data_IF_665201291569
#
_entry.id   IF_665201291569
#
_cell.length_a   1.000
_cell.length_b   1.000
_cell.length_c   1.000
_cell.angle_alpha   90.00
_cell.angle_beta   90.00
_cell.angle_gamma   90.00
#
_symmetry.space_group_name_H-M   'P 1'
#
loop_
_entity.id
_entity.type
_entity.pdbx_description
1 polymer ?
#
# COMPACT_ATOMS: atom_id res chain seq x y z
N UNK A 1 -15.00 -21.44 8.64
CA UNK A 1 -14.03 -19.90 8.64
C UNK A 1 -12.87 -20.15 8.26
N UNK A 2 -11.71 -19.49 6.98
CA UNK A 2 -10.36 -19.63 7.22
C UNK A 2 -9.67 -18.89 7.16
N UNK A 3 -9.34 -18.34 8.14
CA UNK A 3 -8.30 -16.96 8.19
C UNK A 3 -6.96 -17.46 8.69
N UNK A 4 -6.11 -17.78 7.53
CA UNK A 4 -4.41 -17.71 7.90
C UNK A 4 -4.04 -19.65 7.68
N UNK A 5 -4.91 -20.20 7.97
CA UNK A 5 -4.04 -21.74 7.87
C UNK A 5 -3.72 -22.66 8.80
N UNK A 6 -4.32 -23.77 9.03
CA UNK A 6 -3.20 -24.26 10.16
C UNK A 6 -3.76 -23.52 11.15
N UNK A 7 -2.78 -23.39 12.30
CA UNK A 7 -2.71 -22.63 13.38
C UNK A 7 -2.75 -21.28 13.65
N UNK A 8 -2.80 -20.76 12.45
CA UNK A 8 -2.65 -19.17 12.03
C UNK A 8 -4.01 -18.47 12.40
N UNK A 9 -4.07 -17.75 13.32
CA UNK A 9 -5.48 -17.13 13.44
C UNK A 9 -5.49 -15.61 13.12
N UNK A 10 -4.71 -14.75 11.97
CA UNK A 10 -4.15 -13.41 11.92
C UNK A 10 -5.26 -13.33 10.27
N UNK A 11 -5.82 -12.13 10.57
CA UNK A 11 -6.77 -11.41 9.48
C UNK A 11 -5.84 -10.82 8.78
N UNK A 12 -5.71 -11.22 7.42
CA UNK A 12 -4.60 -10.33 5.72
C UNK A 12 -5.69 -9.57 5.22
N UNK A 13 -4.87 -8.54 5.10
CA UNK A 13 -5.84 -7.54 4.24
C UNK A 13 -4.57 -7.08 3.12
N UNK A 14 -4.91 -7.02 1.77
CA UNK A 14 -4.61 -5.91 0.68
C UNK A 14 -5.26 -4.23 1.07
N UNK A 15 -4.17 -3.33 0.66
CA UNK A 15 -4.19 -2.39 0.66
C UNK A 15 -3.89 -1.72 -0.61
N UNK A 16 -4.69 -1.02 -1.41
CA UNK A 16 -4.48 -1.18 -2.72
C UNK A 16 -3.93 0.22 -2.95
N UNK A 17 -3.75 0.99 -1.71
CA UNK A 17 -2.94 2.54 -1.83
C UNK A 17 -4.18 3.35 -1.73
N UNK A 18 -4.12 4.46 -1.69
CA UNK A 18 -4.44 5.85 -1.27
C UNK A 18 -4.52 6.65 -2.73
N UNK A 19 -5.34 7.25 -3.15
CA UNK A 19 -5.32 8.61 -4.12
C UNK A 19 -5.51 9.83 -4.07
N UNK A 20 -6.14 9.87 -2.68
CA UNK A 20 -6.29 11.59 -1.86
C UNK A 20 -5.99 11.69 -0.52
N UNK A 21 -4.80 11.02 -0.26
CA UNK A 21 -3.91 11.17 0.97
C UNK A 21 -2.64 11.98 0.53
N UNK A 22 -2.00 12.86 1.46
CA UNK A 22 -0.57 13.37 0.56
C UNK A 22 0.13 13.28 2.61
N UNK A 23 1.18 12.63 2.57
CA UNK A 23 1.66 11.61 1.59
C UNK A 23 0.68 10.55 1.39
N UNK A 24 0.90 9.88 0.40
CA UNK A 24 0.45 7.99 0.01
C UNK A 24 0.33 7.46 1.06
N UNK A 25 -0.45 6.68 0.96
CA UNK A 25 -0.06 5.47 2.35
C UNK A 25 -1.15 4.14 1.50
N UNK A 26 -0.66 3.11 2.28
CA UNK A 26 -0.97 1.69 1.91
C UNK A 26 -0.21 1.11 1.08
N UNK A 27 -0.18 0.71 0.14
CA UNK A 27 0.28 -0.16 -1.15
C UNK A 27 1.21 -1.57 -0.29
N UNK A 28 0.42 -2.04 0.20
CA UNK A 28 1.10 -3.25 0.92
C UNK A 28 0.24 -3.87 1.12
N UNK A 29 0.17 -5.77 1.92
CA UNK A 29 -0.51 -6.36 2.28
C UNK A 29 -0.06 -6.56 4.24
N UNK A 30 -1.00 -6.09 5.07
CA UNK A 30 -0.89 -6.71 6.12
C UNK A 30 -1.44 -7.69 6.70
N UNK A 31 -1.04 -7.57 7.99
CA UNK A 31 -1.89 -8.57 8.96
C UNK A 31 -2.05 -8.36 10.56
N UNK A 32 -3.64 -8.11 11.05
CA UNK A 32 -3.73 -8.10 12.41
C UNK A 32 -4.03 -8.89 12.86
N UNK A 33 -3.57 -9.30 14.29
CA UNK A 33 -3.59 -10.53 15.04
C UNK A 33 -4.65 -10.79 15.49
N UNK A 34 -5.42 -11.53 15.54
CA UNK A 34 -6.87 -12.25 16.06
C UNK A 34 -6.54 -13.29 16.89
N UNK A 35 -8.18 -13.99 17.04
CA UNK A 35 -8.55 -15.10 17.59
C UNK A 35 -9.81 -15.54 18.00
N UNK A 36 -9.79 -16.91 17.75
CA UNK A 36 -11.06 -17.44 17.41
C UNK A 36 -12.13 -17.98 18.89
N UNK A 37 -12.86 -17.59 18.87
CA UNK A 37 -14.05 -18.18 20.38
C UNK A 37 -14.40 -19.84 19.80
N UNK A 38 -14.84 -20.45 21.00
CA UNK A 38 -15.16 -21.61 20.75
C UNK A 38 -15.98 -22.18 19.57
N UNK A 39 -17.01 -21.03 19.44
CA UNK A 39 -17.82 -20.93 18.24
C UNK A 39 -17.38 -20.54 17.00
N UNK A 40 -16.20 -20.11 16.72
CA UNK A 40 -15.51 -20.24 15.74
C UNK A 40 -15.51 -18.35 15.18
N UNK A 41 -16.09 -17.41 16.07
CA UNK A 41 -16.14 -16.27 15.65
C UNK A 41 -14.77 -15.55 16.17
N UNK A 42 -13.93 -14.77 15.14
CA UNK A 42 -12.92 -14.27 15.19
C UNK A 42 -13.24 -12.90 15.48
N UNK A 43 -12.21 -12.76 16.16
CA UNK A 43 -11.85 -11.19 16.74
C UNK A 43 -10.35 -10.63 16.89
N UNK A 44 -10.26 -9.62 16.72
CA UNK A 44 -9.01 -8.93 16.91
C UNK A 44 -8.28 -9.23 18.73
N UNK A 45 -7.03 -9.79 19.01
CA UNK A 45 -6.57 -9.62 19.55
C UNK A 45 -6.75 -8.11 20.85
N UNK A 46 -6.91 -7.33 20.35
CA UNK A 46 -6.88 -6.48 21.18
C UNK A 46 -8.59 -5.28 20.99
N UNK A 47 -8.44 -4.49 21.55
CA UNK A 47 -9.75 -3.74 21.36
C UNK A 47 -10.00 -2.29 20.01
N UNK A 48 -10.78 -2.27 19.42
CA UNK A 48 -10.60 -1.46 18.31
C UNK A 48 -9.78 -0.07 17.96
N UNK A 49 -9.74 0.46 19.19
CA UNK A 49 -8.33 1.56 19.34
C UNK A 49 -7.09 0.94 19.00
N UNK A 50 -6.77 0.21 19.22
CA UNK A 50 -5.50 -0.71 19.80
C UNK A 50 -5.04 -1.48 18.16
N UNK A 51 -6.04 -1.49 17.22
CA UNK A 51 -6.26 -2.27 15.87
C UNK A 51 -5.10 -1.24 15.38
N UNK A 52 -5.29 0.10 15.62
CA UNK A 52 -4.52 1.51 14.89
C UNK A 52 -3.20 0.92 14.59
N UNK A 53 -2.47 0.63 15.84
CA UNK A 53 -1.57 0.13 15.91
C UNK A 53 -0.68 -1.15 16.04
N UNK A 54 -1.77 -1.77 16.27
CA UNK A 54 -0.95 -3.50 15.95
C UNK A 54 -1.11 -4.23 14.86
N UNK A 55 -1.39 -3.93 13.78
CA UNK A 55 -1.01 -4.43 12.56
C UNK A 55 0.31 -4.35 12.51
N UNK A 56 0.66 -5.43 11.25
CA UNK A 56 1.97 -5.34 10.89
C UNK A 56 2.33 -5.68 9.23
N UNK A 57 3.11 -5.03 8.63
CA UNK A 57 3.62 -5.24 7.05
C UNK A 57 4.12 -6.23 6.93
N UNK A 58 3.24 -6.94 5.78
CA UNK A 58 3.71 -8.34 5.51
C UNK A 58 4.25 -8.36 4.53
N UNK A 59 3.69 -7.59 3.52
CA UNK A 59 4.33 -7.30 1.90
C UNK A 59 4.25 -5.97 1.43
N UNK A 60 5.18 -5.27 1.35
CA UNK A 60 5.43 -3.34 1.03
C UNK A 60 6.69 -3.40 0.05
N UNK A 61 6.61 -2.03 -0.79
CA UNK A 61 7.12 -1.64 -2.01
C UNK A 61 9.00 -1.43 -1.08
N UNK A 62 9.50 -1.57 -1.65
CA UNK A 62 10.79 -1.47 -1.80
C UNK A 62 11.49 0.15 -1.63
N UNK A 63 10.11 0.97 -1.98
CA UNK A 63 10.53 2.53 -1.47
C UNK A 63 9.43 2.83 -1.31
N UNK A 64 9.51 3.98 -0.08
CA UNK A 64 8.74 4.24 0.93
C UNK A 64 7.14 4.62 0.11
N UNK A 65 5.97 4.19 1.27
CA UNK A 65 4.37 4.73 0.56
C UNK A 65 4.23 6.24 0.17
N UNK A 66 5.17 7.43 0.63
CA UNK A 66 4.96 7.95 0.62
C UNK A 66 5.27 8.65 -1.00
N UNK A 67 6.21 7.78 -1.67
CA UNK A 67 6.69 7.69 -3.36
C UNK A 67 6.03 7.14 -4.27
N UNK A 68 4.27 6.22 -3.75
CA UNK A 68 3.59 5.53 -4.71
C UNK A 68 2.54 6.40 -5.41
N UNK A 69 2.82 7.61 -5.72
CA UNK A 69 2.21 8.25 -6.67
C UNK A 69 1.85 7.57 -8.13
N UNK A 70 2.75 6.71 -8.24
CA UNK A 70 3.12 5.80 -9.49
C UNK A 70 4.44 4.83 -9.62
N UNK A 71 4.00 3.37 -10.30
CA UNK A 71 4.69 2.39 -10.26
C UNK A 71 5.40 1.91 -8.96
N UNK A 72 4.19 1.89 -7.48
CA UNK A 72 4.14 0.62 -6.89
C UNK A 72 3.22 -0.57 -7.10
N UNK A 73 3.60 -1.40 -6.50
CA UNK A 73 2.34 -2.91 -6.38
C UNK A 73 1.26 -2.05 -5.76
N UNK A 74 -0.08 -2.61 -6.55
CA UNK A 74 -1.50 -1.81 -5.65
C UNK A 74 -1.95 -3.08 -5.31
N UNK A 75 -2.02 -3.81 -4.34
CA UNK A 75 -2.61 -5.40 -3.44
C UNK A 75 -4.23 -5.21 -3.83
N UNK A 76 -4.24 -6.41 -4.43
CA UNK A 76 -6.03 -6.44 -4.21
C UNK A 76 -6.43 -7.84 -4.35
N UNK A 77 -6.52 -9.25 -4.73
CA UNK A 77 -7.14 -10.16 -4.59
C UNK A 77 -5.65 -10.97 -3.86
N UNK A 78 -6.34 -11.60 -2.61
CA UNK A 78 -5.11 -12.37 -1.82
C UNK A 78 -6.25 -13.80 -1.34
N UNK A 79 -5.21 -14.78 -1.76
CA UNK A 79 -5.91 -16.20 -1.04
C UNK A 79 -4.75 -17.29 -1.01
N UNK A 80 -4.98 -17.75 0.12
CA UNK A 80 -3.87 -19.15 0.57
C UNK A 80 -3.79 -20.55 -0.44
N UNK A 81 -3.00 -21.01 0.18
CA UNK A 81 -3.21 -22.44 -1.02
C UNK A 81 -3.52 -23.20 0.57
N UNK A 82 -4.61 -24.57 0.03
CA UNK A 82 -5.07 -24.89 0.87
C UNK A 82 -4.45 -25.42 1.82
N UNK A 83 -2.96 -25.73 1.70
CA UNK A 83 -1.73 -25.85 2.99
C UNK A 83 -1.44 -24.74 4.12
N UNK A 84 -1.83 -23.46 3.48
CA UNK A 84 -1.70 -22.53 4.00
C UNK A 84 -0.15 -22.18 4.14
N UNK A 85 0.50 -22.56 2.92
CA UNK A 85 2.03 -22.17 3.55
C UNK A 85 2.47 -20.80 2.25
N UNK A 86 1.70 -20.47 1.60
CA UNK A 86 1.63 -19.78 -0.08
C UNK A 86 0.67 -18.97 0.44
N UNK A 87 0.69 -17.77 0.52
CA UNK A 87 -0.21 -16.92 0.16
C UNK A 87 -0.04 -16.12 -1.13
N UNK A 88 -0.72 -16.25 -2.26
CA UNK A 88 -0.87 -15.71 -3.74
C UNK A 88 -1.58 -13.98 -3.51
N UNK A 89 -0.55 -12.74 -4.39
CA UNK A 89 -1.17 -11.65 -3.91
C UNK A 89 -1.30 -10.91 -5.84
N UNK A 90 -2.82 -10.13 -5.81
CA UNK A 90 -2.61 -10.01 -7.12
C UNK A 90 -2.39 -8.35 -7.42
N UNK A 91 -1.86 -7.96 -8.23
CA UNK A 91 -1.76 -6.60 -8.36
C UNK A 91 -2.04 -5.94 -9.79
N UNK A 92 -3.24 -5.26 -9.73
CA UNK A 92 -3.76 -4.69 -11.08
C UNK A 92 -3.37 -3.92 -11.82
N UNK A 93 -2.79 -2.88 -11.67
CA UNK A 93 -2.33 -1.96 -12.34
C UNK A 93 -0.55 -2.26 -12.92
N UNK A 94 0.40 -3.13 -12.31
CA UNK A 94 1.23 -3.60 -12.99
C UNK A 94 0.86 -4.50 -13.72
N UNK A 95 -0.20 -5.94 -13.09
CA UNK A 95 -0.28 -6.73 -13.93
C UNK A 95 0.44 -8.04 -13.16
N UNK A 96 0.92 -7.92 -12.11
CA UNK A 96 1.89 -9.20 -11.72
C UNK A 96 0.79 -9.75 -10.69
N UNK A 97 1.29 -10.78 -10.35
CA UNK A 97 0.76 -12.43 -9.38
C UNK A 97 2.06 -12.34 -8.47
N UNK A 98 1.96 -12.46 -7.22
CA UNK A 98 3.32 -12.42 -6.30
C UNK A 98 2.64 -13.47 -5.62
N UNK A 99 3.73 -14.68 -5.23
CA UNK A 99 3.88 -16.11 -4.29
C UNK A 99 4.63 -15.29 -2.79
N UNK A 100 3.79 -15.41 -1.74
CA UNK A 100 5.00 -15.22 -0.93
C UNK A 100 4.48 -16.58 0.53
N UNK A 101 5.75 -16.37 0.36
CA UNK A 101 5.97 -17.80 1.45
C UNK A 101 6.85 -17.56 2.84
N UNK A 102 5.75 -17.81 3.55
CA UNK A 102 6.70 -17.72 5.20
C UNK A 102 7.98 -18.36 4.96
N UNK A 103 9.12 -17.76 6.01
CA UNK A 103 10.37 -18.33 5.90
C UNK A 103 10.42 -19.36 6.95
N UNK A 104 10.60 -20.66 7.12
CA UNK A 104 10.43 -21.49 7.79
C UNK A 104 10.83 -21.04 9.30
N UNK A 105 10.09 -21.38 10.12
CA UNK A 105 9.29 -20.80 11.75
C UNK A 105 8.18 -21.06 11.94
N UNK A 106 7.96 -21.53 13.15
CA UNK A 106 6.73 -22.03 13.70
C UNK A 106 5.52 -20.51 13.59
N UNK A 107 4.12 -21.03 13.14
CA UNK A 107 3.56 -19.90 13.13
C UNK A 107 3.14 -19.75 14.61
N UNK A 108 3.68 -18.28 15.14
CA UNK A 108 4.03 -17.28 16.45
C UNK A 108 2.53 -16.33 16.03
N UNK A 109 1.34 -16.79 16.44
CA UNK A 109 0.52 -16.05 16.66
C UNK A 109 0.82 -15.11 18.12
N UNK A 110 0.93 -13.82 17.83
CA UNK A 110 1.05 -13.13 19.11
C UNK A 110 -0.18 -13.72 19.95
N UNK A 111 0.57 -14.72 20.87
CA UNK A 111 -0.60 -14.84 21.89
C UNK A 111 -0.46 -13.63 23.16
N UNK A 112 -2.01 -13.14 23.09
CA UNK A 112 -2.48 -12.40 24.19
C UNK A 112 -1.67 -12.20 25.75
N UNK A 113 -0.65 -10.83 25.18
CA UNK A 113 -0.16 -10.32 26.38
C UNK A 113 0.61 -9.14 26.45
N UNK A 114 0.49 -8.09 27.30
CA UNK A 114 1.41 -6.84 26.28
C UNK A 114 3.08 -7.28 27.04
N UNK A 115 4.05 -6.59 26.10
CA UNK A 115 5.11 -6.60 26.46
C UNK A 115 5.51 -5.37 25.49
N UNK A 116 5.55 -4.33 26.33
CA UNK A 116 6.51 -3.04 26.21
C UNK A 116 7.77 -3.43 25.84
N UNK A 117 8.43 -2.80 24.17
CA UNK A 117 9.88 -3.09 24.01
C UNK A 117 10.09 -1.58 24.11
N UNK A 118 10.83 -1.27 24.97
CA UNK A 118 11.68 0.30 24.68
C UNK A 118 12.17 0.53 23.23
N UNK A 119 11.86 1.12 22.68
CA UNK A 119 12.25 1.62 21.00
C UNK A 119 13.56 1.87 21.24
N UNK A 120 14.20 1.02 20.37
CA UNK A 120 15.91 1.47 20.14
C UNK A 120 16.22 2.98 20.18
N UNK A 121 16.56 3.77 21.17
CA UNK A 121 16.80 5.48 21.54
C UNK A 121 17.77 5.52 20.40
N UNK A 122 17.97 6.09 19.13
CA UNK A 122 19.20 6.48 18.53
C UNK A 122 18.73 7.94 18.67
N UNK A 123 19.75 8.32 19.83
CA UNK A 123 20.19 9.90 19.41
C UNK A 123 21.16 10.03 18.26
N UNK A 124 20.68 10.67 17.17
CA UNK A 124 21.41 10.89 15.99
C UNK A 124 21.56 12.60 15.95
N UNK A 125 22.83 12.96 16.19
CA UNK A 125 22.58 15.06 16.45
C UNK A 125 21.73 15.78 15.49
N UNK A 126 21.24 16.60 15.65
CA UNK A 126 20.75 17.78 14.94
C UNK A 126 21.91 18.53 14.16
N UNK A 127 21.84 18.64 12.84
CA UNK A 127 22.34 19.01 11.81
C UNK A 127 21.53 20.21 11.36
N UNK A 128 21.52 21.40 11.33
CA UNK A 128 20.66 22.06 10.90
C UNK A 128 20.76 22.29 9.51
N UNK A 129 20.11 21.71 8.45
CA UNK A 129 20.80 22.28 6.64
C UNK A 129 19.47 22.86 6.36
N UNK A 130 20.08 23.90 5.98
CA UNK A 130 19.02 25.16 5.32
C UNK A 130 18.89 24.23 3.92
N UNK A 131 18.08 23.86 3.48
CA UNK A 131 17.77 23.85 1.87
C UNK A 131 17.41 24.63 0.77
N UNK A 132 17.92 25.33 -0.10
CA UNK A 132 17.74 25.85 -1.20
C UNK A 132 16.40 25.78 -1.61
N UNK A 133 15.50 26.59 -1.61
CA UNK A 133 14.08 26.55 -2.83
C UNK A 133 15.14 26.27 -4.26
N UNK A 134 14.60 25.18 -4.88
CA UNK A 134 14.90 25.19 -6.75
C UNK A 134 13.64 24.41 -7.25
N UNK A 135 13.23 25.38 -7.78
CA UNK A 135 11.91 25.27 -9.07
C UNK A 135 12.50 24.49 -10.21
N UNK A 136 12.56 23.62 -10.04
CA UNK A 136 12.13 22.60 -11.52
C UNK A 136 11.33 23.68 -12.58
N UNK A 137 11.93 24.46 -13.43
CA UNK A 137 11.77 24.69 -14.87
C UNK A 137 12.46 23.60 -15.74
N UNK A 138 10.88 22.89 -15.88
CA UNK A 138 11.32 21.71 -17.28
C UNK A 138 10.61 22.33 -17.95
N UNK A 139 11.32 21.88 -19.83
CA UNK A 139 10.57 22.95 -20.57
C UNK A 139 9.45 22.44 -21.16
N UNK A 140 8.16 23.44 -21.26
CA UNK A 140 6.98 22.99 -21.42
C UNK A 140 6.76 22.46 -22.62
N UNK A 141 6.43 21.28 -22.67
CA UNK A 141 5.71 20.15 -23.79
C UNK A 141 4.71 21.50 -24.53
N UNK A 142 4.22 20.27 -25.49
CA UNK A 142 2.99 21.81 -26.47
C UNK A 142 1.98 21.30 -25.17
N UNK A 143 0.94 22.26 -24.94
CA UNK A 143 -0.19 22.30 -24.20
C UNK A 143 -1.54 21.37 -25.54
N UNK A 144 -1.96 21.00 -24.14
CA UNK A 144 -3.52 20.24 -24.85
C UNK A 144 -4.60 21.48 -24.82
N UNK A 145 -5.14 21.30 -26.01
CA UNK A 145 -6.35 21.77 -26.07
C UNK A 145 -7.34 21.58 -25.10
N UNK A 146 -8.70 22.39 -24.69
CA UNK A 146 -9.78 21.67 -23.70
C UNK A 146 -9.87 20.73 -24.57
N UNK A 147 -10.73 19.96 -23.20
CA UNK A 147 -11.12 18.02 -23.66
C UNK A 147 -10.57 17.39 -24.55
N UNK A 148 -9.32 17.95 -24.94
CA UNK A 148 -8.50 16.66 -25.26
C UNK A 148 -7.53 15.82 -24.53
N UNK A 149 -6.61 14.73 -24.50
CA UNK A 149 -6.41 13.73 -24.05
C UNK A 149 -5.53 14.27 -23.92
N UNK A 150 -5.04 14.16 -22.34
CA UNK A 150 -3.63 14.89 -21.62
C UNK A 150 -2.97 13.62 -20.77
N UNK A 151 -3.78 12.21 -21.24
CA UNK A 151 -2.76 11.07 -20.30
C UNK A 151 -3.15 9.87 -20.20
N UNK A 152 -3.48 8.69 -20.14
CA UNK A 152 -3.51 7.54 -20.46
C UNK A 152 -2.33 6.37 -20.55
N UNK A 153 -2.66 4.65 -20.24
CA UNK A 153 -1.38 4.32 -20.37
C UNK A 153 -1.34 3.97 -21.66
N UNK A 154 -0.28 4.32 -22.60
CA UNK A 154 0.40 4.48 -23.64
C UNK A 154 0.31 5.86 -24.34
N UNK A 155 -0.17 6.89 -23.87
CA UNK A 155 -0.34 8.36 -24.45
C UNK A 155 1.33 9.05 -24.44
N UNK A 156 1.50 9.41 -25.94
CA UNK A 156 2.97 9.70 -26.13
C UNK A 156 2.42 11.09 -26.55
N UNK A 157 1.74 12.30 -26.08
CA UNK A 157 1.08 13.43 -26.78
C UNK A 157 1.74 14.80 -25.19
N UNK A 158 0.54 15.84 -25.33
CA UNK A 158 0.57 16.72 -24.32
C UNK A 158 -0.02 16.16 -23.19
N UNK A 159 0.75 16.46 -22.13
CA UNK A 159 0.39 15.62 -20.44
C UNK A 159 -0.11 17.18 -20.02
N UNK A 160 0.10 18.61 -20.17
CA UNK A 160 -0.34 19.64 -19.93
C UNK A 160 -1.34 20.15 -20.90
N UNK A 161 -2.49 20.91 -19.94
CA UNK A 161 -3.36 21.26 -20.23
C UNK A 161 -3.77 23.01 -20.17
N UNK A 162 -3.55 23.68 -21.60
CA UNK A 162 -3.51 25.02 -22.12
C UNK A 162 -4.51 25.57 -21.39
N UNK A 163 -5.37 24.76 -20.79
CA UNK A 163 -6.41 25.85 -19.62
C UNK A 163 -7.37 24.60 -19.30
N UNK A 164 -7.10 24.74 -17.34
CA UNK A 164 -8.36 23.88 -16.65
C UNK A 164 -7.27 22.41 -16.51
N UNK A 165 -7.37 21.15 -15.98
CA UNK A 165 -6.96 20.08 -15.17
C UNK A 165 -7.17 18.93 -15.69
N UNK A 166 -5.81 18.38 -16.05
CA UNK A 166 -6.13 16.80 -16.61
C UNK A 166 -6.07 16.09 -15.90
N UNK A 167 -7.76 15.39 -16.16
CA UNK A 167 -8.53 14.16 -15.13
C UNK A 167 -8.54 13.06 -15.63
N UNK A 168 -8.13 11.86 -15.08
CA UNK A 168 -8.24 11.15 -15.29
C UNK A 168 -9.68 10.31 -15.42
N UNK A 169 -10.10 9.59 -16.99
CA UNK A 169 -11.31 9.03 -16.74
C UNK A 169 -11.44 7.66 -16.86
N UNK A 170 -10.51 6.94 -17.39
CA UNK A 170 -10.22 5.84 -16.75
C UNK A 170 -8.56 5.32 -17.21
N UNK A 171 -8.12 4.26 -17.46
CA UNK A 171 -6.35 3.81 -17.75
C UNK A 171 -6.02 4.18 -18.50
N UNK A 172 -6.67 4.40 -19.74
CA UNK A 172 -6.36 4.68 -20.74
C UNK A 172 -6.39 5.88 -21.36
N UNK A 173 -7.06 6.63 -20.63
CA UNK A 173 -7.60 8.08 -21.18
C UNK A 173 -7.80 9.25 -19.98
N UNK A 174 -7.05 10.42 -20.52
CA UNK A 174 -7.40 11.44 -19.03
C UNK A 174 -7.71 12.85 -19.98
N UNK A 175 -8.12 13.26 -19.63
CA UNK A 175 -8.81 14.62 -20.39
C UNK A 175 -8.84 15.97 -19.60
N UNK A 176 -8.35 16.78 -20.31
CA UNK A 176 -7.92 18.38 -19.97
C UNK A 176 -10.07 19.07 -19.94
N UNK A 177 -10.41 19.08 -18.46
CA UNK A 177 -11.53 19.79 -17.92
C UNK A 177 -11.04 20.86 -17.98
N UNK A 178 -12.24 21.79 -18.18
CA UNK A 178 -12.02 23.64 -17.60
C UNK A 178 -11.78 23.64 -16.18
#
# INVERSE_FOLDING_TARGET
>A
MKFGLGTDSNMYAALHGSWNRQPPSGYKVTYTPGRFSASGEWSPTVDLAGTKGTYVDLFTNSRSEGQCASGCFRPVGIVFNPTGENLYVSSDTSGEVFMLKRNAGPVTNPGSGPTTNPGPTITTPTTTITTPTTTPTQPSGPLQTAYGQCGGQGWTGPTQCASGTCQMVNQWYSQCVP
#
